data_IF_428884351492
#
_entry.id   IF_428884351492
#
_cell.length_a   1.000
_cell.length_b   1.000
_cell.length_c   1.000
_cell.angle_alpha   90.00
_cell.angle_beta   90.00
_cell.angle_gamma   90.00
#
_symmetry.space_group_name_H-M   'P 1'
#
loop_
_entity.id
_entity.type
_entity.pdbx_description
1 polymer ?
#
# COMPACT_ATOMS: atom_id res chain seq x y z
N UNK A 1 -11.10 -42.41 -9.43
CA UNK A 1 -10.51 -41.85 -8.25
C UNK A 1 -9.71 -40.62 -8.82
N UNK A 2 -10.74 -39.67 -8.93
CA UNK A 2 -8.96 -38.55 -9.60
C UNK A 2 -8.66 -37.50 -8.94
N UNK A 3 -7.58 -37.38 -8.73
CA UNK A 3 -6.97 -36.29 -7.51
C UNK A 3 -6.20 -35.65 -9.11
N UNK A 4 -7.34 -34.01 -8.48
CA UNK A 4 -6.64 -32.73 -9.38
C UNK A 4 -5.86 -32.24 -8.66
N UNK A 5 -4.42 -32.39 -9.50
CA UNK A 5 -3.34 -31.92 -8.62
C UNK A 5 -3.49 -29.83 -9.35
N UNK A 6 -3.03 -29.39 -8.60
CA UNK A 6 -3.25 -27.96 -9.24
C UNK A 6 -1.83 -27.73 -8.70
N UNK A 7 -1.40 -27.33 -9.79
CA UNK A 7 0.06 -26.79 -10.43
C UNK A 7 -0.21 -25.25 -10.51
N UNK A 8 0.67 -24.55 -9.41
CA UNK A 8 0.96 -22.68 -9.32
C UNK A 8 1.86 -22.61 -10.64
N UNK A 9 1.68 -21.65 -11.45
CA UNK A 9 2.42 -21.30 -12.64
C UNK A 9 3.45 -20.18 -11.71
N UNK A 10 4.59 -20.54 -11.62
CA UNK A 10 5.86 -19.77 -11.51
C UNK A 10 5.99 -18.69 -12.60
N UNK A 11 5.71 -17.55 -11.84
CA UNK A 11 6.03 -16.28 -12.38
C UNK A 11 7.62 -15.67 -12.54
N UNK A 12 8.54 -16.19 -13.68
CA UNK A 12 9.93 -15.69 -14.25
C UNK A 12 9.40 -13.64 -14.01
N UNK A 13 9.80 -13.15 -13.42
CA UNK A 13 10.33 -11.97 -13.15
C UNK A 13 11.68 -11.44 -14.12
N UNK A 14 12.20 -11.38 -15.10
CA UNK A 14 13.15 -10.97 -15.36
C UNK A 14 13.18 -9.40 -14.56
N UNK A 15 15.11 -9.37 -14.64
CA UNK A 15 15.30 -8.13 -13.53
C UNK A 15 16.37 -7.67 -14.55
N UNK A 16 15.89 -6.74 -15.60
CA UNK A 16 17.16 -5.35 -16.05
C UNK A 16 17.10 -4.38 -15.34
N UNK A 17 18.62 -4.22 -14.16
CA UNK A 17 18.98 -3.57 -14.23
C UNK A 17 19.75 -2.79 -14.90
N UNK A 18 19.26 -1.26 -14.94
CA UNK A 18 19.82 -0.53 -15.28
C UNK A 18 20.99 0.40 -14.53
N UNK A 19 22.39 0.28 -14.41
CA UNK A 19 22.86 0.99 -14.04
C UNK A 19 23.12 2.26 -14.55
N UNK A 20 23.48 3.55 -13.25
CA UNK A 20 23.58 4.82 -13.44
C UNK A 20 25.31 4.83 -12.70
N UNK A 21 25.94 5.45 -13.47
CA UNK A 21 27.70 6.05 -12.67
C UNK A 21 27.77 7.16 -13.55
N UNK A 22 27.66 8.24 -12.40
CA UNK A 22 27.88 9.63 -12.50
C UNK A 22 29.24 9.88 -12.68
N UNK A 23 29.91 10.07 -13.37
CA UNK A 23 31.68 10.68 -13.30
C UNK A 23 31.61 12.23 -13.38
N UNK A 24 32.26 12.45 -11.88
CA UNK A 24 32.52 13.38 -11.52
C UNK A 24 33.82 14.61 -12.39
N UNK A 25 32.94 15.05 -13.13
CA UNK A 25 34.45 15.78 -14.01
C UNK A 25 34.93 17.12 -13.02
N UNK A 26 36.11 17.41 -12.75
CA UNK A 26 37.06 18.40 -11.61
C UNK A 26 37.40 19.27 -12.77
N UNK A 27 36.71 20.83 -13.13
CA UNK A 27 37.52 22.34 -13.03
C UNK A 27 36.59 23.03 -13.40
N UNK A 28 36.36 24.02 -12.76
CA UNK A 28 36.51 25.52 -12.59
C UNK A 28 36.35 26.07 -10.91
N UNK A 29 37.24 26.72 -10.74
CA UNK A 29 37.27 27.39 -9.42
C UNK A 29 37.65 28.69 -10.08
N UNK A 30 36.62 29.87 -9.89
CA UNK A 30 36.86 31.03 -10.25
C UNK A 30 37.13 32.21 -8.83
N UNK A 31 37.75 32.78 -8.48
CA UNK A 31 38.14 33.75 -7.19
C UNK A 31 37.14 35.18 -7.45
N UNK A 32 36.75 35.65 -6.10
CA UNK A 32 36.10 37.29 -6.19
C UNK A 32 35.00 37.70 -7.18
N UNK A 33 33.58 37.99 -6.15
CA UNK A 33 32.61 38.62 -6.68
C UNK A 33 32.35 39.80 -7.09
N UNK A 34 31.23 40.06 -8.28
CA UNK A 34 29.88 40.57 -7.82
C UNK A 34 28.89 40.90 -8.92
N UNK A 35 27.66 41.21 -9.00
CA UNK A 35 26.70 40.43 -9.47
C UNK A 35 25.76 41.06 -10.07
N UNK A 36 25.20 40.92 -11.54
CA UNK A 36 24.37 41.15 -12.17
C UNK A 36 23.02 40.07 -12.19
N UNK A 37 21.97 40.79 -12.13
CA UNK A 37 20.38 39.93 -11.91
C UNK A 37 19.92 39.42 -13.39
N UNK A 38 19.48 38.44 -12.89
CA UNK A 38 18.40 37.03 -14.03
C UNK A 38 18.52 37.74 -15.16
N UNK A 39 18.01 36.74 -16.22
CA UNK A 39 16.39 36.16 -16.47
C UNK A 39 16.59 34.12 -16.65
N UNK A 40 16.04 33.98 -15.67
CA UNK A 40 15.59 32.89 -15.83
C UNK A 40 15.59 30.96 -16.32
N UNK A 41 16.05 30.01 -15.79
CA UNK A 41 14.91 28.62 -15.60
C UNK A 41 15.90 28.39 -14.68
N UNK A 42 14.88 27.94 -13.09
CA UNK A 42 13.75 27.31 -12.83
C UNK A 42 13.44 26.12 -12.89
N UNK A 43 13.44 24.80 -12.07
CA UNK A 43 12.44 24.80 -10.89
C UNK A 43 13.35 24.32 -10.02
N UNK A 44 13.52 25.45 -8.88
CA UNK A 44 13.35 25.58 -7.43
C UNK A 44 13.77 24.15 -6.48
N UNK A 45 14.63 23.96 -6.17
CA UNK A 45 15.03 23.54 -4.53
C UNK A 45 14.16 23.61 -3.52
N UNK A 46 12.96 23.08 -3.05
CA UNK A 46 12.36 22.98 -2.29
C UNK A 46 12.53 22.15 -1.01
N UNK A 47 13.43 23.32 0.00
CA UNK A 47 14.10 22.39 1.42
C UNK A 47 12.73 22.47 1.85
N UNK A 48 11.14 21.48 2.58
CA UNK A 48 10.92 21.25 2.65
C UNK A 48 10.98 19.62 4.05
N UNK A 49 11.02 20.24 5.40
CA UNK A 49 10.06 19.70 6.21
C UNK A 49 9.11 18.40 6.46
N UNK A 50 9.17 17.32 6.51
CA UNK A 50 8.12 15.99 6.62
C UNK A 50 7.35 16.22 6.16
N UNK A 51 6.63 16.67 5.32
CA UNK A 51 5.32 17.24 5.21
C UNK A 51 4.84 16.12 4.31
N UNK A 52 3.72 15.19 5.05
CA UNK A 52 3.14 14.32 4.25
C UNK A 52 2.53 15.02 3.05
N UNK A 53 2.83 13.99 2.07
CA UNK A 53 1.98 14.32 0.36
C UNK A 53 0.94 13.31 1.08
N UNK A 54 -0.32 14.15 0.88
CA UNK A 54 -1.66 13.72 0.63
C UNK A 54 -1.45 12.98 -0.80
N UNK A 55 -1.43 11.90 -0.90
CA UNK A 55 -1.53 10.86 -2.18
C UNK A 55 -2.96 11.68 -2.57
N UNK A 56 -2.33 12.01 -4.36
CA UNK A 56 -3.81 12.61 -4.61
C UNK A 56 -4.90 12.21 -4.98
N UNK A 57 -6.00 11.72 -4.20
CA UNK A 57 -7.28 11.57 -4.10
C UNK A 57 -8.47 12.27 -4.72
N UNK A 58 -7.77 13.09 -5.76
CA UNK A 58 -8.68 14.25 -6.49
C UNK A 58 -9.45 13.35 -7.11
N UNK A 59 -8.82 12.56 -7.95
CA UNK A 59 -9.39 11.85 -9.12
C UNK A 59 -9.56 10.49 -9.29
N UNK A 60 -9.35 9.45 -8.19
CA UNK A 60 -9.62 8.51 -7.84
C UNK A 60 -11.53 7.71 -8.26
N UNK A 61 -11.52 6.68 -8.97
CA UNK A 61 -12.62 6.43 -9.74
C UNK A 61 -13.40 6.05 -8.60
N UNK A 62 -14.45 6.36 -8.12
CA UNK A 62 -15.75 6.01 -6.83
C UNK A 62 -16.27 4.26 -7.77
N UNK A 63 -15.95 3.52 -6.93
CA UNK A 63 -16.54 2.37 -7.10
C UNK A 63 -17.63 1.83 -6.31
N UNK A 64 -19.17 1.45 -6.66
CA UNK A 64 -19.97 1.01 -5.97
C UNK A 64 -19.83 -0.15 -5.52
N UNK A 65 -19.77 -0.83 -3.72
CA UNK A 65 -19.64 -1.82 -3.19
C UNK A 65 -21.23 -2.47 -3.32
N UNK A 66 -21.81 -3.61 -3.72
CA UNK A 66 -22.68 -4.08 -3.45
C UNK A 66 -22.88 -5.26 -2.24
N UNK A 67 -21.57 -5.88 -2.10
CA UNK A 67 -21.48 -6.74 -1.18
C UNK A 67 -20.40 -6.39 -0.20
N UNK A 68 -20.11 -6.70 0.85
CA UNK A 68 -18.93 -6.72 1.73
C UNK A 68 -18.69 -8.20 2.26
N UNK A 69 -17.92 -9.13 1.60
CA UNK A 69 -17.56 -10.73 2.73
C UNK A 69 -16.09 -10.59 2.83
N UNK A 70 -15.97 -10.96 3.95
CA UNK A 70 -15.26 -11.32 5.09
C UNK A 70 -14.67 -13.21 4.83
N UNK A 71 -13.34 -13.52 4.82
CA UNK A 71 -12.77 -14.79 4.47
C UNK A 71 -11.40 -14.60 5.45
N UNK A 72 -11.19 -15.97 5.71
CA UNK A 72 -10.03 -16.24 6.12
C UNK A 72 -10.10 -15.87 8.20
N UNK A 73 -11.57 -15.90 8.92
CA UNK A 73 -11.44 -15.49 9.88
C UNK A 73 -13.07 -16.08 10.62
N UNK A 74 -12.93 -16.60 11.43
CA UNK A 74 -14.74 -17.09 11.91
C UNK A 74 -15.33 -15.84 12.49
N UNK A 75 -14.11 -14.53 13.10
CA UNK A 75 -14.34 -13.20 13.76
C UNK A 75 -14.87 -12.36 13.01
N UNK A 76 -16.16 -12.71 12.04
CA UNK A 76 -15.96 -12.10 10.62
C UNK A 76 -16.98 -10.52 11.38
N UNK A 77 -17.87 -10.38 12.23
CA UNK A 77 -17.92 -9.30 12.83
C UNK A 77 -17.76 -8.53 13.49
N UNK A 78 -16.32 -8.49 13.55
CA UNK A 78 -15.38 -7.68 14.19
C UNK A 78 -14.59 -6.69 13.13
N UNK A 79 -14.58 -7.67 12.01
CA UNK A 79 -13.86 -7.13 11.23
C UNK A 79 -15.46 -6.27 10.18
N UNK A 80 -16.21 -6.27 10.15
CA UNK A 80 -17.30 -5.75 9.67
C UNK A 80 -17.83 -4.13 10.82
N UNK A 81 -17.65 -4.56 11.90
CA UNK A 81 -18.10 -3.47 13.25
C UNK A 81 -16.63 -2.68 12.38
N UNK A 82 -15.29 -2.97 12.45
CA UNK A 82 -14.54 -1.42 12.41
C UNK A 82 -14.47 -1.46 11.31
N UNK A 83 -14.82 -1.67 10.36
CA UNK A 83 -14.91 -0.48 9.03
C UNK A 83 -15.99 0.29 9.01
N UNK A 84 -15.58 1.25 8.13
CA UNK A 84 -16.59 2.32 7.86
C UNK A 84 -17.50 2.15 6.34
N UNK A 85 -16.96 1.61 5.52
CA UNK A 85 -17.59 1.31 4.29
C UNK A 85 -18.69 0.09 4.62
N UNK A 86 -20.13 0.47 4.06
CA UNK A 86 -21.36 0.08 4.36
C UNK A 86 -21.75 -0.79 2.52
N UNK A 87 -22.37 -2.13 2.53
CA UNK A 87 -22.64 -2.82 1.50
C UNK A 87 -23.69 -1.14 0.64
N UNK A 88 -23.84 -1.09 -0.34
CA UNK A 88 -24.61 -0.43 -1.35
C UNK A 88 -23.98 1.03 -1.59
N UNK A 89 -22.84 1.17 -0.70
CA UNK A 89 -22.36 3.12 -0.56
C UNK A 89 -21.17 2.85 -1.92
N UNK A 90 -20.69 4.19 -2.49
CA UNK A 90 -19.87 3.79 -3.28
C UNK A 90 -17.89 4.11 -2.23
N UNK A 91 -17.21 3.69 -2.87
CA UNK A 91 -15.75 3.76 -2.26
C UNK A 91 -14.72 4.36 -2.61
N UNK A 92 -13.76 5.02 -2.71
CA UNK A 92 -12.47 5.00 -3.05
C UNK A 92 -11.52 4.22 -2.46
N UNK A 93 -10.13 4.16 -3.25
CA UNK A 93 -9.57 3.19 -3.21
C UNK A 93 -8.94 3.19 -1.58
N UNK A 94 -8.86 4.39 -1.25
CA UNK A 94 -8.34 5.68 -0.07
C UNK A 94 -9.12 4.96 0.99
N UNK A 95 -10.29 4.51 1.13
CA UNK A 95 -11.73 4.56 1.88
C UNK A 95 -11.41 2.96 1.99
N UNK A 96 -11.41 1.87 1.07
CA UNK A 96 -11.19 0.74 1.07
C UNK A 96 -9.41 0.79 2.27
N UNK A 97 -8.39 1.22 1.59
CA UNK A 97 -7.18 1.40 2.25
C UNK A 97 -7.53 1.88 3.91
N UNK A 98 -8.09 2.87 4.02
CA UNK A 98 -8.53 3.24 5.54
C UNK A 98 -8.86 2.23 6.64
N UNK A 99 -9.87 1.24 5.88
CA UNK A 99 -10.71 0.45 6.34
C UNK A 99 -9.81 -0.84 6.65
N UNK A 100 -9.12 -0.99 5.73
CA UNK A 100 -7.78 -1.97 5.61
C UNK A 100 -6.97 -1.72 7.14
N UNK A 101 -6.49 -0.39 7.41
CA UNK A 101 -5.35 -0.60 8.49
C UNK A 101 -6.35 -0.43 9.57
N UNK A 102 -7.37 0.13 10.09
CA UNK A 102 -8.76 -0.48 10.82
C UNK A 102 -8.67 -1.84 11.55
N UNK A 103 -9.10 -2.56 10.19
CA UNK A 103 -9.20 -4.18 10.74
C UNK A 103 -7.59 -4.52 11.09
N UNK A 104 -6.66 -3.96 10.60
CA UNK A 104 -5.08 -4.22 11.28
C UNK A 104 -5.05 -3.95 12.32
N UNK A 105 -5.39 -2.54 12.80
CA UNK A 105 -5.44 -1.98 14.01
C UNK A 105 -5.87 -3.11 15.24
N UNK A 106 -7.00 -4.34 14.63
CA UNK A 106 -7.59 -4.98 15.85
C UNK A 106 -6.30 -5.63 16.48
N UNK A 107 -5.53 -5.94 15.81
CA UNK A 107 -4.46 -6.11 16.36
C UNK A 107 -4.47 -8.24 16.22
N UNK A 108 -5.43 -8.42 15.86
CA UNK A 108 -5.76 -10.13 15.57
C UNK A 108 -5.41 -10.91 14.58
N UNK A 109 -5.21 -9.75 13.28
CA UNK A 109 -4.67 -10.47 11.66
C UNK A 109 -3.35 -9.99 11.92
N UNK A 110 -2.48 -10.79 11.34
CA UNK A 110 -0.91 -10.72 10.77
C UNK A 110 -0.68 -10.24 9.27
N UNK A 111 -1.83 -10.72 8.09
CA UNK A 111 -1.96 -10.33 7.34
C UNK A 111 -3.44 -9.32 6.61
N UNK A 112 -4.02 -8.66 5.83
CA UNK A 112 -5.39 -7.69 5.89
C UNK A 112 -5.48 -7.45 4.13
N UNK A 113 -5.79 -8.11 3.33
CA UNK A 113 -5.67 -7.73 1.94
C UNK A 113 -7.26 -7.65 1.14
N UNK A 114 -7.55 -6.83 0.41
CA UNK A 114 -8.69 -6.48 -0.05
C UNK A 114 -8.60 -6.73 -2.04
N UNK A 115 -9.54 -7.78 -2.14
CA UNK A 115 -10.00 -8.32 -3.17
C UNK A 115 -11.41 -7.60 -4.11
N UNK A 116 -11.36 -7.05 -5.30
CA UNK A 116 -12.81 -6.44 -5.59
C UNK A 116 -13.08 -8.14 -6.85
N UNK A 117 -14.43 -8.49 -6.91
CA UNK A 117 -15.05 -9.03 -8.30
C UNK A 117 -16.15 -8.29 -8.61
N UNK A 118 -16.44 -8.49 -9.95
CA UNK A 118 -17.53 -7.48 -10.91
C UNK A 118 -18.54 -8.12 -10.10
N UNK A 119 -19.63 -7.33 -10.15
CA UNK A 119 -21.01 -8.30 -9.73
C UNK A 119 -21.61 -7.17 -10.74
N UNK A 120 -23.10 -7.47 -10.84
CA UNK A 120 -23.99 -7.10 -11.72
C UNK A 120 -24.33 -5.30 -12.04
N UNK A 121 -24.14 -4.57 -10.28
CA UNK A 121 -24.46 -3.64 -9.73
C UNK A 121 -23.52 -2.66 -9.34
N UNK A 122 -22.62 -3.56 -9.86
CA UNK A 122 -21.37 -2.87 -8.98
C UNK A 122 -19.74 -3.40 -8.77
N UNK A 123 -19.21 -3.80 -7.51
CA UNK A 123 -18.61 -4.67 -6.90
C UNK A 123 -18.45 -5.36 -5.66
N UNK A 124 -18.43 -6.28 -5.75
CA UNK A 124 -17.98 -7.09 -4.32
C UNK A 124 -17.09 -6.63 -3.68
N UNK A 125 -16.64 -6.24 -2.75
CA UNK A 125 -15.26 -6.13 -1.93
C UNK A 125 -15.42 -7.75 -1.14
N UNK A 126 -14.13 -7.92 -1.42
CA UNK A 126 -13.66 -9.60 -0.95
C UNK A 126 -12.35 -8.49 0.21
N UNK A 127 -12.59 -9.13 1.95
CA UNK A 127 -11.89 -8.93 2.87
C UNK A 127 -10.95 -10.25 3.50
N UNK A 128 -9.94 -10.57 2.73
CA UNK A 128 -9.44 -12.29 3.07
C UNK A 128 -8.10 -11.29 4.20
N UNK A 129 -8.33 -11.94 5.29
CA UNK A 129 -7.36 -12.25 6.61
C UNK A 129 -7.01 -13.33 7.03
N UNK A 130 -5.51 -13.09 7.31
CA UNK A 130 -4.97 -14.08 8.19
C UNK A 130 -4.84 -13.90 9.62
N UNK A 131 -5.32 -14.96 10.65
CA UNK A 131 -5.56 -14.31 12.09
C UNK A 131 -3.78 -14.90 12.68
N UNK A 132 -3.62 -14.11 13.59
CA UNK A 132 -1.90 -14.53 14.83
C UNK A 132 -2.21 -15.96 14.76
N UNK A 133 -0.77 -16.44 15.02
CA UNK A 133 -0.92 -17.50 14.98
C UNK A 133 -0.71 -17.18 17.27
N UNK A 134 -1.25 -18.47 17.81
CA UNK A 134 -1.05 -18.93 19.04
C UNK A 134 -0.03 -18.51 19.62
N UNK A 135 0.41 -17.81 20.31
CA UNK A 135 1.92 -18.01 20.84
C UNK A 135 1.70 -19.05 22.42
N UNK A 136 2.99 -19.90 21.98
CA UNK A 136 2.91 -21.18 23.02
C UNK A 136 4.28 -20.65 23.96
N UNK A 137 4.88 -20.36 23.80
CA UNK A 137 6.13 -19.94 24.84
C UNK A 137 7.50 -18.64 23.89
N UNK A 138 7.67 -18.17 24.49
CA UNK A 138 8.78 -17.00 24.31
C UNK A 138 9.75 -16.91 25.46
N UNK A 139 10.98 -17.15 24.35
CA UNK A 139 11.99 -17.86 24.75
C UNK A 139 13.47 -16.10 24.53
N UNK A 140 13.94 -15.73 25.72
CA UNK A 140 14.47 -14.10 25.48
C UNK A 140 16.11 -14.82 26.33
N UNK A 141 16.39 -14.72 24.62
CA UNK A 141 18.42 -14.66 24.92
C UNK A 141 18.70 -13.15 25.47
N UNK A 142 19.50 -13.42 26.75
CA UNK A 142 20.27 -12.70 27.05
C UNK A 142 21.60 -12.29 26.87
N UNK A 143 21.74 -11.55 25.80
CA UNK A 143 23.41 -11.10 26.07
C UNK A 143 23.50 -10.50 26.74
N UNK A 144 25.19 -10.99 27.53
CA UNK A 144 25.95 -10.17 28.56
C UNK A 144 27.26 -9.31 28.37
#
# INVERSE_FOLDING_TARGET
MNLKYYLLPAAVFSLTSFSNAYAVDMQDVNPFGNIAPSPSTQLDEVKTNPQLNPVDDSASEKIKITEIVVSGTDKKESVLISMFLKPGETATPSQIREDLQRIYGLGYFLDVQAAKEQDKDGFKLIINVVENPVLRDVQVFGNN
#
